data_IF_412951264754
#
_entry.id   IF_412951264754
#
_cell.length_a   1.000
_cell.length_b   1.000
_cell.length_c   1.000
_cell.angle_alpha   90.00
_cell.angle_beta   90.00
_cell.angle_gamma   90.00
#
_symmetry.space_group_name_H-M   'P 1'
#
loop_
_entity.id
_entity.type
_entity.pdbx_description
1 polymer ?
#
# COMPACT_ATOMS: atom_id res chain seq x y z
N UNK A 1 1.98 -25.23 19.76
CA UNK A 1 2.60 -24.33 20.17
C UNK A 1 2.49 -22.90 20.32
N UNK A 2 1.35 -22.46 20.52
CA UNK A 2 0.94 -21.36 20.49
C UNK A 2 0.77 -20.51 21.98
N UNK A 3 1.29 -21.34 22.93
CA UNK A 3 0.78 -21.01 24.36
C UNK A 3 2.13 -19.85 24.95
N UNK A 4 3.36 -20.12 24.50
CA UNK A 4 4.56 -19.44 25.15
C UNK A 4 4.64 -17.94 24.28
N UNK A 5 4.21 -17.61 23.09
CA UNK A 5 4.00 -16.83 22.50
C UNK A 5 2.76 -15.74 22.58
N UNK A 6 1.66 -16.67 23.50
CA UNK A 6 0.69 -15.63 23.64
C UNK A 6 0.92 -15.46 25.26
N UNK A 7 1.42 -16.25 25.46
CA UNK A 7 2.03 -15.46 27.39
C UNK A 7 2.93 -14.03 27.32
N UNK A 8 4.33 -14.77 26.64
CA UNK A 8 5.00 -13.47 26.39
C UNK A 8 4.22 -11.93 26.13
N UNK A 9 3.57 -11.89 24.68
CA UNK A 9 2.61 -10.73 24.71
C UNK A 9 1.58 -10.34 25.22
N UNK A 10 0.74 -11.49 26.49
CA UNK A 10 0.43 -11.31 27.55
C UNK A 10 1.17 -10.92 28.87
N UNK A 11 2.60 -10.80 28.86
CA UNK A 11 3.12 -10.35 29.82
C UNK A 11 3.93 -8.73 29.38
N UNK A 12 4.09 -8.51 28.02
CA UNK A 12 4.11 -7.64 27.97
C UNK A 12 3.14 -6.57 27.55
N UNK A 13 1.69 -6.73 27.22
CA UNK A 13 0.52 -6.19 27.38
C UNK A 13 0.18 -5.31 28.80
N UNK A 14 0.56 -6.37 29.85
CA UNK A 14 0.56 -6.26 31.40
C UNK A 14 1.25 -5.39 31.42
N UNK A 15 2.35 -5.21 31.23
CA UNK A 15 3.63 -3.86 31.22
C UNK A 15 3.30 -2.80 30.96
N UNK A 16 2.92 -2.80 29.56
CA UNK A 16 2.30 -1.95 28.63
C UNK A 16 1.48 -0.82 29.27
N UNK A 17 -0.06 -1.32 30.09
CA UNK A 17 -0.71 -0.70 30.56
C UNK A 17 -0.32 -0.12 31.68
N UNK A 18 0.28 -0.77 32.19
CA UNK A 18 0.75 0.40 33.73
C UNK A 18 1.91 1.25 33.51
N UNK A 19 2.28 0.81 32.65
CA UNK A 19 3.43 2.14 31.76
C UNK A 19 2.19 3.38 31.36
N UNK A 20 1.37 3.02 30.19
CA UNK A 20 0.62 4.04 30.17
C UNK A 20 -0.47 4.95 31.16
N UNK A 21 -0.76 4.18 32.19
CA UNK A 21 -0.88 4.77 33.77
C UNK A 21 -0.46 5.85 34.41
N UNK A 22 0.75 6.15 33.93
CA UNK A 22 1.94 7.06 33.66
C UNK A 22 1.89 8.03 33.21
N UNK A 23 1.47 9.43 33.53
CA UNK A 23 1.39 10.65 32.69
C UNK A 23 2.38 11.18 31.85
N UNK A 24 2.36 11.46 30.39
CA UNK A 24 3.10 11.71 29.78
C UNK A 24 4.63 12.16 30.53
N UNK A 25 4.32 13.68 30.72
CA UNK A 25 5.04 14.35 31.62
C UNK A 25 6.01 13.59 33.00
N UNK A 26 5.64 12.15 33.50
CA UNK A 26 6.27 11.91 34.50
C UNK A 26 6.67 10.39 34.23
N UNK A 27 6.77 9.83 32.97
CA UNK A 27 7.62 9.24 32.21
C UNK A 27 8.99 9.04 32.22
N UNK A 28 9.44 8.36 32.93
CA UNK A 28 11.34 8.66 32.95
C UNK A 28 11.92 7.49 32.24
N UNK A 29 12.78 7.49 31.94
CA UNK A 29 13.63 6.18 30.56
C UNK A 29 14.22 5.44 31.60
N UNK A 30 14.16 4.97 33.01
CA UNK A 30 14.15 3.96 34.03
C UNK A 30 12.62 3.12 33.54
N UNK A 31 11.61 3.72 33.21
CA UNK A 31 10.09 2.78 33.06
C UNK A 31 10.53 2.82 31.32
N UNK A 32 10.68 3.29 30.42
CA UNK A 32 10.76 2.71 28.96
C UNK A 32 11.90 1.98 28.98
N UNK A 33 13.28 2.14 30.01
CA UNK A 33 13.68 1.12 29.79
C UNK A 33 13.37 -0.63 30.13
N UNK A 34 12.83 -0.70 31.38
CA UNK A 34 11.69 -1.24 31.51
C UNK A 34 10.91 -2.24 30.45
N UNK A 35 9.85 -1.28 29.60
CA UNK A 35 9.49 -2.00 28.81
C UNK A 35 10.50 -2.63 27.89
N UNK A 36 11.50 -1.81 27.26
CA UNK A 36 12.12 -2.32 26.18
C UNK A 36 13.10 -3.71 26.54
N UNK A 37 12.97 -3.91 27.95
CA UNK A 37 13.99 -5.12 28.61
C UNK A 37 12.73 -6.46 28.33
N UNK A 38 11.46 -5.83 28.63
CA UNK A 38 10.78 -6.96 28.28
C UNK A 38 10.04 -7.57 26.76
N UNK A 39 10.77 -6.22 25.84
CA UNK A 39 10.68 -6.28 24.55
C UNK A 39 11.98 -7.10 24.08
N UNK A 40 12.86 -7.93 24.83
CA UNK A 40 13.94 -8.25 24.61
C UNK A 40 14.91 -7.45 24.08
N UNK A 41 15.06 -6.21 23.82
CA UNK A 41 15.96 -4.57 23.50
C UNK A 41 17.38 -5.32 24.06
N UNK A 42 18.27 -5.63 23.15
CA UNK A 42 19.46 -5.93 24.04
C UNK A 42 20.10 -5.00 25.19
N UNK A 43 20.79 -3.49 24.00
CA UNK A 43 21.12 -2.46 24.77
C UNK A 43 20.32 -1.38 25.16
N UNK A 44 19.34 -1.60 26.14
CA UNK A 44 18.63 -0.32 25.64
C UNK A 44 18.60 0.44 26.69
N UNK A 45 19.90 0.80 27.02
CA UNK A 45 20.55 2.34 27.35
C UNK A 45 20.94 2.90 26.40
N UNK A 46 21.45 2.26 25.66
CA UNK A 46 22.12 2.68 24.38
C UNK A 46 21.00 3.71 23.59
N UNK A 47 19.85 2.04 23.43
CA UNK A 47 18.70 2.46 22.40
C UNK A 47 17.72 3.85 22.65
N UNK A 48 17.84 4.11 24.18
CA UNK A 48 17.17 5.15 24.62
C UNK A 48 18.07 6.55 24.42
N UNK A 49 19.60 6.10 24.38
CA UNK A 49 20.61 7.55 24.12
C UNK A 49 20.79 8.07 22.82
N UNK A 50 19.92 7.27 21.71
CA UNK A 50 20.14 7.95 20.21
C UNK A 50 19.91 9.23 19.91
N UNK A 51 20.57 9.93 19.46
CA UNK A 51 21.04 11.04 19.15
C UNK A 51 19.35 11.67 18.00
N UNK A 52 18.39 11.13 18.43
CA UNK A 52 17.19 11.53 17.61
C UNK A 52 16.18 12.31 18.54
N UNK A 53 16.17 13.63 17.78
CA UNK A 53 15.42 14.58 18.33
C UNK A 53 13.48 14.00 19.00
N UNK A 54 13.89 14.16 20.36
CA UNK A 54 12.73 13.81 21.08
C UNK A 54 12.60 12.50 21.07
N UNK A 55 13.47 11.43 21.21
CA UNK A 55 13.34 10.23 20.78
C UNK A 55 12.52 9.63 22.05
N UNK A 56 12.61 9.74 23.36
CA UNK A 56 11.69 9.13 24.50
C UNK A 56 10.11 9.41 24.37
N UNK A 57 9.88 10.56 23.21
CA UNK A 57 8.25 10.65 23.03
C UNK A 57 8.15 9.55 21.60
N UNK A 58 8.73 9.71 20.76
CA UNK A 58 8.80 9.01 19.72
C UNK A 58 8.60 7.11 20.16
N UNK A 59 9.64 6.70 21.13
CA UNK A 59 9.11 5.30 21.44
C UNK A 59 7.99 5.25 22.22
N UNK A 60 7.48 6.30 23.04
CA UNK A 60 5.87 6.28 23.92
C UNK A 60 5.10 6.23 22.31
N UNK A 61 5.06 6.77 21.70
CA UNK A 61 4.30 6.66 20.49
C UNK A 61 4.26 5.23 19.75
N UNK A 62 5.44 4.97 19.80
CA UNK A 62 5.24 3.44 19.00
C UNK A 62 5.17 2.54 19.52
N UNK A 63 5.19 2.82 21.83
CA UNK A 63 4.81 1.83 21.87
C UNK A 63 2.84 1.99 22.88
N UNK A 64 2.73 2.88 21.98
CA UNK A 64 1.13 3.73 21.94
C UNK A 64 0.18 2.45 21.63
N UNK A 65 -0.61 1.43 22.25
CA UNK A 65 -1.34 0.56 21.50
C UNK A 65 -2.92 1.10 21.17
N UNK A 66 -2.97 2.41 21.32
CA UNK A 66 -4.12 3.16 20.66
C UNK A 66 -4.01 3.69 19.17
N UNK A 67 -2.96 3.42 18.94
CA UNK A 67 -2.24 3.92 17.47
C UNK A 67 -1.75 3.11 16.85
N UNK A 68 -2.33 3.21 15.33
CA UNK A 68 -1.39 1.92 14.70
C UNK A 68 -0.04 1.97 14.06
N UNK A 69 0.65 3.27 14.77
CA UNK A 69 1.95 3.37 13.91
C UNK A 69 3.22 2.52 14.56
N UNK A 70 4.02 1.99 13.56
CA UNK A 70 5.30 1.28 13.52
C UNK A 70 6.06 2.58 13.25
N UNK A 71 6.27 3.68 12.53
CA UNK A 71 7.69 4.91 12.16
C UNK A 71 6.81 5.50 12.80
N UNK A 72 6.62 6.12 14.01
CA UNK A 72 6.24 7.28 15.08
C UNK A 72 7.03 8.70 14.59
N UNK A 73 7.03 8.93 13.27
CA UNK A 73 7.36 10.23 12.46
C UNK A 73 7.06 10.51 11.59
N UNK A 74 6.58 11.76 11.05
CA UNK A 74 6.28 12.03 9.07
C UNK A 74 7.42 11.63 8.41
N UNK A 75 7.32 11.11 7.29
CA UNK A 75 8.20 10.61 6.10
C UNK A 75 9.10 11.94 5.61
N UNK A 76 7.90 13.17 5.63
CA UNK A 76 8.39 14.26 5.17
C UNK A 76 9.57 14.71 6.03
N UNK A 77 10.04 14.16 7.57
CA UNK A 77 11.05 14.85 8.63
C UNK A 77 12.40 14.12 8.20
N UNK A 78 13.26 15.03 8.41
CA UNK A 78 14.22 14.67 7.77
C UNK A 78 15.14 13.48 8.83
N UNK A 79 14.70 12.85 10.38
CA UNK A 79 14.81 11.89 11.03
C UNK A 79 14.52 10.93 10.54
N UNK A 80 13.59 10.33 9.45
CA UNK A 80 12.72 9.23 9.17
C UNK A 80 13.44 8.24 9.04
N UNK A 81 14.92 8.05 8.36
CA UNK A 81 15.60 7.08 8.38
C UNK A 81 16.00 6.34 9.31
N UNK A 82 16.68 7.79 10.07
CA UNK A 82 17.63 7.31 11.70
C UNK A 82 16.10 6.82 12.57
N UNK A 83 14.70 7.20 12.63
CA UNK A 83 14.38 6.21 13.25
C UNK A 83 13.82 4.87 12.47
N UNK A 84 13.69 5.00 11.53
CA UNK A 84 13.25 3.55 10.90
C UNK A 84 14.48 2.83 11.26
N UNK A 85 15.71 3.30 11.39
CA UNK A 85 16.94 2.78 11.09
C UNK A 85 17.22 1.95 12.68
N UNK A 86 16.68 2.91 13.60
CA UNK A 86 16.33 2.41 15.34
C UNK A 86 15.64 1.14 15.33
N UNK A 87 14.10 1.49 15.17
CA UNK A 87 13.05 0.21 14.83
C UNK A 87 13.48 -0.68 14.50
N UNK A 88 14.47 -1.02 13.01
CA UNK A 88 15.11 -2.00 12.60
C UNK A 88 15.85 -2.65 12.91
N UNK A 89 16.77 -2.22 14.19
CA UNK A 89 17.83 -2.59 15.27
C UNK A 89 16.90 -3.71 16.26
N UNK A 90 15.60 -2.98 16.66
CA UNK A 90 15.26 -3.79 17.77
C UNK A 90 14.94 -5.30 16.94
N UNK A 91 14.94 -6.14 18.18
CA UNK A 91 14.70 -8.17 17.50
C UNK A 91 12.81 -8.02 17.02
N UNK A 92 13.67 -9.47 16.30
CA UNK A 92 12.17 -9.25 15.31
C UNK A 92 11.01 -9.48 16.25
N UNK A 93 11.19 -10.60 17.07
CA UNK A 93 10.10 -10.89 18.11
C UNK A 93 9.66 -9.50 18.87
N UNK A 94 10.11 -8.48 18.93
CA UNK A 94 9.70 -7.14 19.84
C UNK A 94 9.18 -6.45 18.99
N UNK A 95 9.45 -6.28 17.27
CA UNK A 95 8.16 -5.35 16.55
C UNK A 95 6.93 -6.24 16.66
N UNK A 96 7.25 -7.60 16.08
CA UNK A 96 5.53 -8.39 16.27
C UNK A 96 5.31 -8.24 17.63
N UNK A 97 5.48 -8.35 18.67
CA UNK A 97 4.87 -7.84 20.27
C UNK A 97 4.13 -6.37 20.00
N UNK A 98 5.17 -5.44 19.61
CA UNK A 98 4.23 -4.25 19.62
C UNK A 98 3.35 -3.74 18.77
N UNK A 99 3.66 -4.54 17.05
CA UNK A 99 2.33 -4.39 16.57
C UNK A 99 1.07 -5.29 16.93
N UNK A 100 1.84 -6.53 17.57
CA UNK A 100 0.55 -7.03 18.05
C UNK A 100 -0.52 -6.59 19.33
N UNK A 101 0.42 -6.25 20.04
CA UNK A 101 -0.30 -5.02 21.06
C UNK A 101 -1.63 -4.18 20.72
N UNK A 102 -1.68 -3.37 19.44
CA UNK A 102 -1.99 -2.24 19.07
C UNK A 102 -3.31 -3.10 18.68
N UNK A 103 -3.30 -4.24 18.03
CA UNK A 103 -4.72 -4.69 17.29
C UNK A 103 -5.80 -4.85 17.76
N UNK A 104 -6.23 -5.09 18.93
CA UNK A 104 -6.99 -4.76 20.04
C UNK A 104 -7.76 -3.26 19.99
N UNK A 105 -7.40 -2.77 20.26
CA UNK A 105 -7.45 -1.43 20.51
C UNK A 105 -8.30 -0.23 19.34
N UNK A 106 -7.32 -0.61 18.30
CA UNK A 106 -7.19 -0.16 17.27
C UNK A 106 -8.40 -1.11 16.23
N UNK A 107 -8.60 -2.36 16.39
CA UNK A 107 -10.01 -2.58 15.46
C UNK A 107 -8.95 -3.30 14.66
N UNK A 108 -7.91 -3.75 14.32
CA UNK A 108 -7.09 -3.96 13.15
C UNK A 108 -7.11 -5.84 13.09
N UNK A 109 -7.31 -6.49 14.10
CA UNK A 109 -7.77 -7.83 14.28
C UNK A 109 -8.66 -7.69 12.81
N UNK A 110 -9.99 -7.20 13.19
CA UNK A 110 -11.06 -7.56 11.95
C UNK A 110 -10.86 -7.03 10.99
N UNK A 111 -10.35 -5.99 10.61
CA UNK A 111 -9.87 -5.90 9.29
C UNK A 111 -9.00 -6.42 8.56
N UNK A 112 -7.96 -7.13 9.33
CA UNK A 112 -7.21 -8.08 8.22
C UNK A 112 -8.10 -9.23 8.34
N UNK A 113 -8.81 -9.85 9.48
CA UNK A 113 -9.73 -11.13 8.64
C UNK A 113 -10.59 -10.59 7.87
N UNK A 114 -10.61 -9.43 7.60
CA UNK A 114 -11.69 -9.29 6.54
C UNK A 114 -11.01 -9.01 5.05
N UNK A 115 -9.82 -8.69 4.91
CA UNK A 115 -8.36 -8.82 4.33
C UNK A 115 -8.61 -10.50 3.87
N UNK A 116 -8.27 -11.17 5.14
CA UNK A 116 -7.79 -12.65 4.55
C UNK A 116 -8.83 -13.54 4.23
N UNK A 117 -10.03 -13.22 3.99
CA UNK A 117 -11.44 -13.77 3.34
C UNK A 117 -11.39 -13.83 2.08
N UNK A 118 -10.78 -12.70 1.32
CA UNK A 118 -10.69 -11.89 0.20
C UNK A 118 -9.63 -12.47 -0.43
N UNK A 119 -8.85 -13.42 0.35
CA UNK A 119 -7.23 -13.04 -0.07
C UNK A 119 -6.70 -15.11 0.27
N UNK A 120 -7.64 -15.21 1.17
CA UNK A 120 -6.92 -16.70 1.34
C UNK A 120 -7.94 -17.39 0.98
N UNK A 121 -7.86 -19.11 0.60
CA UNK A 121 -8.63 -19.72 -0.40
C UNK A 121 -10.04 -20.34 1.16
N UNK A 122 -9.43 -20.13 1.94
CA UNK A 122 -10.74 -20.54 3.00
C UNK A 122 -10.44 -19.28 4.48
N UNK A 123 -11.14 -18.63 4.27
CA UNK A 123 -11.53 -17.54 5.47
C UNK A 123 -11.03 -18.30 6.91
N UNK A 124 -9.66 -17.56 7.09
CA UNK A 124 -9.75 -18.29 8.63
C UNK A 124 -10.19 -17.12 9.50
N UNK A 125 -10.56 -18.20 10.61
CA UNK A 125 -10.46 -17.94 12.21
C UNK A 125 -9.66 -17.11 12.48
N UNK A 126 -8.58 -16.77 12.43
CA UNK A 126 -7.93 -16.32 13.70
C UNK A 126 -6.59 -16.60 12.99
N UNK A 127 -5.61 -15.60 13.22
CA UNK A 127 -3.97 -15.20 12.76
C UNK A 127 -3.20 -15.18 13.78
N UNK A 128 -1.74 -15.15 13.56
CA UNK A 128 -0.69 -14.66 14.53
C UNK A 128 0.14 -13.68 13.62
N UNK A 129 0.49 -12.38 14.06
CA UNK A 129 1.73 -11.84 13.58
C UNK A 129 3.22 -12.64 13.69
N UNK A 130 3.68 -12.83 12.32
CA UNK A 130 5.32 -13.77 12.78
C UNK A 130 6.13 -12.73 12.17
N UNK A 131 6.25 -11.94 11.48
CA UNK A 131 7.18 -10.45 11.23
C UNK A 131 6.61 -9.41 10.94
N UNK A 132 7.25 -8.62 11.18
CA UNK A 132 7.53 -6.86 10.86
C UNK A 132 8.01 -6.07 10.38
N UNK A 133 8.18 -5.65 9.59
CA UNK A 133 9.20 -4.93 8.73
C UNK A 133 8.59 -3.61 8.35
N UNK A 134 9.36 -2.35 8.41
CA UNK A 134 9.48 -1.34 7.64
C UNK A 134 9.68 -1.12 6.77
N UNK A 135 9.17 -0.80 5.73
CA UNK A 135 9.54 -1.14 4.57
C UNK A 135 9.92 0.59 3.98
N UNK A 136 10.85 0.97 3.05
CA UNK A 136 10.85 1.88 2.68
C UNK A 136 10.22 2.16 0.95
N UNK A 137 8.93 2.34 1.15
CA UNK A 137 8.26 2.33 0.31
C UNK A 137 7.13 4.16 0.24
N UNK A 138 7.09 4.63 -0.51
CA UNK A 138 6.91 6.25 -0.14
C UNK A 138 5.82 6.19 0.52
N UNK A 139 4.78 4.81 0.58
CA UNK A 139 3.06 5.43 1.48
C UNK A 139 3.70 4.79 2.20
N UNK A 140 4.83 4.39 3.22
CA UNK A 140 4.78 4.23 4.43
C UNK A 140 4.47 2.85 4.74
N UNK A 141 4.25 1.73 4.20
CA UNK A 141 3.66 0.21 4.50
C UNK A 141 4.28 0.06 5.51
N UNK A 142 3.76 -0.67 6.51
CA UNK A 142 4.22 -1.48 7.43
C UNK A 142 4.19 -2.48 6.77
N UNK A 143 5.05 -3.56 6.38
CA UNK A 143 5.13 -4.58 5.94
C UNK A 143 4.61 -5.71 7.26
N UNK A 144 3.63 -6.79 7.47
CA UNK A 144 3.26 -7.61 8.38
C UNK A 144 3.33 -8.92 7.70
N UNK A 145 3.87 -9.97 8.08
CA UNK A 145 3.12 -11.03 7.96
C UNK A 145 2.12 -12.02 8.71
N UNK A 146 1.57 -12.59 8.39
CA UNK A 146 0.64 -13.28 9.70
C UNK A 146 0.27 -14.87 8.92
N UNK A 147 0.45 -15.49 10.18
CA UNK A 147 0.19 -16.48 10.03
C UNK A 147 -1.39 -17.51 10.57
N UNK A 148 -1.99 -18.44 9.64
CA UNK A 148 -2.94 -18.73 9.78
C UNK A 148 -3.33 -19.93 10.23
N UNK A 149 -4.78 -20.49 10.67
CA UNK A 149 -4.80 -21.79 11.24
C UNK A 149 -4.82 -22.63 9.78
N UNK A 150 -3.52 -23.53 10.12
CA UNK A 150 -2.94 -24.43 8.82
C UNK A 150 -1.43 -24.11 8.76
N UNK A 151 -1.01 -23.24 8.57
CA UNK A 151 0.67 -22.70 9.06
C UNK A 151 0.87 -22.31 7.80
N UNK A 152 -0.11 -21.55 6.65
CA UNK A 152 0.34 -20.55 5.48
C UNK A 152 0.39 -19.29 6.24
N UNK A 153 0.93 -18.49 5.39
CA UNK A 153 1.50 -17.35 5.84
C UNK A 153 1.11 -16.68 4.45
N UNK A 154 0.61 -14.76 5.26
CA UNK A 154 0.51 -13.73 4.27
C UNK A 154 0.91 -12.66 4.21
N UNK A 155 1.79 -12.19 3.74
CA UNK A 155 2.14 -10.80 3.69
C UNK A 155 1.46 -9.85 3.60
N UNK A 156 1.06 -8.46 4.21
CA UNK A 156 0.20 -7.36 3.93
C UNK A 156 1.09 -6.07 4.39
N UNK A 157 0.65 -5.21 3.45
CA UNK A 157 0.63 -3.86 3.94
C UNK A 157 -0.19 -3.28 4.53
N UNK A 158 0.22 -2.84 5.97
CA UNK A 158 -0.66 -1.47 6.61
C UNK A 158 -0.04 0.13 6.00
N UNK A 159 -0.84 1.11 5.36
CA UNK A 159 -0.74 1.74 4.55
C UNK A 159 -1.73 3.17 5.59
N UNK A 160 -1.08 4.61 5.39
CA UNK A 160 -1.94 5.10 5.94
C UNK A 160 -1.71 6.57 5.50
N UNK A 161 -1.34 6.49 4.05
CA UNK A 161 -1.55 7.65 3.13
C UNK A 161 -2.18 7.28 1.95
N UNK A 162 -2.94 8.24 1.82
CA UNK A 162 -3.74 7.84 0.42
C UNK A 162 -4.88 7.13 0.43
N UNK A 163 -5.02 6.55 1.65
CA UNK A 163 -5.81 5.24 2.08
C UNK A 163 -7.49 5.43 1.02
N UNK A 164 -8.10 6.74 1.55
CA UNK A 164 -9.32 6.71 0.80
C UNK A 164 -9.69 6.53 -1.04
N UNK A 165 -8.22 7.07 -1.54
CA UNK A 165 -8.14 7.51 -2.96
C UNK A 165 -7.74 5.83 -3.33
N UNK A 166 -7.28 5.03 -2.52
CA UNK A 166 -6.51 3.63 -3.20
C UNK A 166 -7.96 3.09 -2.75
N UNK A 167 -8.73 3.08 -1.56
CA UNK A 167 -10.16 2.45 -1.60
C UNK A 167 -10.91 2.64 -2.92
N UNK A 168 -11.27 3.59 -2.92
CA UNK A 168 -12.13 4.21 -4.27
C UNK A 168 -11.80 3.20 -5.27
N UNK A 169 -10.17 3.59 -6.06
CA UNK A 169 -9.83 2.59 -7.24
C UNK A 169 -10.09 1.31 -7.02
N UNK A 170 -9.84 0.77 -5.76
CA UNK A 170 -10.12 -0.70 -5.56
C UNK A 170 -11.50 -1.58 -5.53
N UNK A 171 -12.48 -0.41 -6.32
CA UNK A 171 -13.69 -1.39 -6.45
C UNK A 171 -13.93 -1.01 -8.14
N UNK A 172 -13.28 -0.62 -8.79
CA UNK A 172 -13.40 0.17 -9.92
C UNK A 172 -13.13 -0.83 -11.21
N UNK A 173 -11.54 -1.51 -11.22
CA UNK A 173 -11.18 -2.34 -12.21
C UNK A 173 -11.95 -3.70 -12.18
N UNK A 174 -12.94 -4.04 -11.49
CA UNK A 174 -13.48 -5.28 -11.60
C UNK A 174 -14.29 -5.13 -12.44
N UNK A 175 -14.90 -3.79 -12.05
CA UNK A 175 -16.21 -3.62 -12.64
C UNK A 175 -16.19 -3.55 -14.64
N UNK A 176 -14.73 -3.43 -14.90
CA UNK A 176 -14.49 -3.31 -16.64
C UNK A 176 -13.43 -4.56 -16.71
N UNK A 177 -13.55 -5.44 -16.12
CA UNK A 177 -12.36 -6.84 -16.89
C UNK A 177 -11.07 -6.97 -16.20
N UNK A 178 -10.80 -5.76 -15.10
CA UNK A 178 -9.34 -5.58 -14.73
C UNK A 178 -9.23 -5.97 -13.77
N UNK A 179 -7.57 -6.87 -13.60
CA UNK A 179 -7.12 -7.27 -12.66
C UNK A 179 -7.00 -6.04 -11.31
N UNK A 180 -7.46 -6.62 -10.28
CA UNK A 180 -6.91 -5.73 -8.71
C UNK A 180 -6.95 -6.51 -7.42
N UNK A 181 -5.84 -5.41 -6.89
CA UNK A 181 -5.60 -6.20 -5.43
C UNK A 181 -6.90 -6.24 -4.73
N UNK A 182 -7.48 -6.81 -3.55
CA UNK A 182 -8.37 -6.76 -2.53
C UNK A 182 -7.67 -6.15 -1.57
N UNK A 183 -8.54 -4.58 -1.03
CA UNK A 183 -8.09 -3.63 -0.28
C UNK A 183 -9.43 -3.61 0.66
N UNK A 184 -8.60 -3.32 2.20
CA UNK A 184 -9.63 -2.89 3.02
C UNK A 184 -9.55 -1.51 3.88
N UNK A 185 -10.53 -0.47 3.48
CA UNK A 185 -10.01 0.70 4.17
C UNK A 185 -10.48 0.31 5.64
N UNK A 186 -9.63 1.02 6.61
CA UNK A 186 -10.33 0.69 8.16
C UNK A 186 -10.19 2.08 8.88
N UNK A 187 -11.11 2.61 9.44
CA UNK A 187 -11.13 3.60 10.64
C UNK A 187 -11.12 3.37 11.85
N UNK A 188 -9.68 3.30 12.70
CA UNK A 188 -9.47 3.32 14.15
C UNK A 188 -10.60 4.38 14.80
N UNK A 189 -10.88 3.60 15.96
CA UNK A 189 -11.50 4.43 17.15
C UNK A 189 -10.93 6.28 17.38
N UNK A 190 -9.47 6.13 17.06
CA UNK A 190 -8.85 7.77 17.40
C UNK A 190 -9.05 8.06 16.26
N UNK A 191 -9.77 7.61 15.24
CA UNK A 191 -9.93 8.36 13.61
C UNK A 191 -8.75 7.70 12.91
N UNK A 192 -7.90 7.72 13.16
CA UNK A 192 -6.63 6.96 11.80
C UNK A 192 -7.49 6.12 10.61
N UNK A 193 -7.27 6.72 9.85
CA UNK A 193 -7.58 6.29 7.83
C UNK A 193 -6.42 5.48 8.04
N UNK A 194 -6.83 3.99 7.56
CA UNK A 194 -5.31 2.72 7.48
C UNK A 194 -6.34 2.07 6.21
N UNK A 195 -5.12 1.88 5.17
CA UNK A 195 -5.75 1.01 4.16
C UNK A 195 -4.67 -0.42 4.46
N UNK A 196 -5.46 -2.16 4.25
CA UNK A 196 -4.91 -2.94 4.53
C UNK A 196 -4.75 -3.57 2.86
N UNK A 197 -4.06 -3.96 2.64
CA UNK A 197 -3.84 -4.52 1.14
C UNK A 197 -2.81 -5.83 1.21
N UNK A 198 -2.55 -6.75 0.37
CA UNK A 198 -1.82 -7.87 0.19
C UNK A 198 -0.76 -7.57 -0.11
N UNK A 199 0.68 -8.06 0.36
CA UNK A 199 1.45 -7.56 -0.44
C UNK A 199 1.78 -8.45 -2.09
N UNK A 200 2.08 -7.42 -2.92
CA UNK A 200 2.13 -7.62 -4.70
C UNK A 200 2.88 -8.74 -4.85
N UNK A 201 2.43 -9.56 -5.66
CA UNK A 201 3.15 -11.12 -6.21
C UNK A 201 3.36 -10.87 -7.40
N UNK A 202 4.72 -10.18 -7.78
CA UNK A 202 5.15 -10.19 -8.74
C UNK A 202 6.26 -9.53 -9.16
N UNK A 203 6.42 -8.35 -10.27
CA UNK A 203 7.86 -7.69 -10.79
C UNK A 203 6.76 -6.33 -11.07
N UNK A 204 7.69 -5.50 -10.32
CA UNK A 204 7.13 -4.13 -10.76
C UNK A 204 7.90 -4.02 -11.91
N UNK A 205 7.07 -3.16 -13.50
CA UNK A 205 7.40 -3.06 -14.82
C UNK A 205 8.93 -2.76 -14.78
N UNK A 206 8.69 -0.77 -14.16
CA UNK A 206 9.70 0.01 -13.99
C UNK A 206 10.41 -0.39 -13.07
N UNK A 207 10.53 -0.57 -11.48
CA UNK A 207 11.33 -0.10 -10.50
C UNK A 207 12.28 -1.65 -10.56
N UNK A 208 11.64 -2.86 -11.30
CA UNK A 208 12.86 -4.17 -11.08
C UNK A 208 13.96 -3.81 -11.87
N UNK A 209 15.24 -3.70 -11.54
CA UNK A 209 16.41 -4.04 -11.99
C UNK A 209 16.79 -5.40 -12.30
N UNK A 210 15.77 -6.50 -12.19
CA UNK A 210 16.42 -7.43 -12.68
C UNK A 210 15.39 -8.24 -14.15
N UNK A 211 14.43 -6.78 -14.57
CA UNK A 211 14.40 -6.95 -15.63
C UNK A 211 15.39 -6.87 -17.39
N UNK A 212 15.68 -7.72 -17.68
CA UNK A 212 16.12 -7.83 -19.06
C UNK A 212 15.84 -7.71 -20.03
N UNK A 213 16.26 -7.28 -21.34
CA UNK A 213 16.19 -7.13 -22.58
C UNK A 213 15.63 -8.26 -23.17
N UNK A 214 15.92 -9.53 -23.48
CA UNK A 214 15.61 -10.94 -23.13
C UNK A 214 13.62 -11.16 -22.89
N UNK A 215 13.62 -10.75 -21.48
CA UNK A 215 12.53 -10.89 -20.62
C UNK A 215 11.61 -9.38 -21.23
N UNK A 216 11.75 -8.73 -21.53
CA UNK A 216 11.46 -7.55 -22.13
C UNK A 216 10.60 -7.95 -23.45
N UNK A 217 11.47 -8.81 -24.23
CA UNK A 217 11.46 -9.13 -25.61
C UNK A 217 10.27 -10.68 -26.07
N UNK A 218 10.18 -11.23 -24.46
CA UNK A 218 9.41 -12.65 -24.30
C UNK A 218 8.19 -11.91 -23.15
N UNK A 219 8.36 -10.90 -22.88
CA UNK A 219 6.79 -11.17 -21.84
C UNK A 219 6.32 -9.30 -21.95
N UNK A 220 6.94 -8.53 -22.99
CA UNK A 220 6.82 -7.65 -23.49
C UNK A 220 5.10 -7.03 -23.27
N UNK A 221 4.92 -7.85 -24.49
CA UNK A 221 3.51 -7.59 -25.31
C UNK A 221 2.17 -8.32 -24.25
N UNK A 222 2.81 -8.51 -23.11
CA UNK A 222 1.52 -8.94 -22.11
C UNK A 222 1.20 -8.04 -21.40
N UNK A 223 2.45 -7.43 -20.88
CA UNK A 223 2.85 -6.32 -19.96
C UNK A 223 2.12 -4.97 -20.39
N UNK A 224 2.41 -4.94 -21.88
CA UNK A 224 2.03 -3.53 -22.74
C UNK A 224 0.67 -3.68 -22.60
N UNK A 225 -0.44 -4.74 -23.00
CA UNK A 225 -1.63 -4.99 -23.36
C UNK A 225 -2.54 -4.28 -21.48
N UNK A 226 -1.72 -4.68 -20.54
CA UNK A 226 -1.88 -5.11 -19.14
C UNK A 226 -2.14 -3.56 -18.78
N UNK A 227 -0.95 -2.82 -18.95
CA UNK A 227 -0.61 -1.17 -18.99
C UNK A 227 -1.59 -0.25 -19.68
N UNK A 228 -1.42 -0.89 -20.52
CA UNK A 228 -2.46 -0.28 -21.78
C UNK A 228 -4.47 -0.09 -21.23
N UNK A 229 -4.77 -1.17 -20.97
CA UNK A 229 -6.18 -1.45 -20.30
C UNK A 229 -5.97 -0.98 -18.91
N UNK A 230 -4.68 -0.97 -18.02
CA UNK A 230 -5.35 0.14 -16.50
C UNK A 230 -4.92 1.31 -16.86
N UNK A 231 -4.41 2.23 -18.22
CA UNK A 231 -4.06 3.78 -18.18
C UNK A 231 -5.51 4.06 -19.05
N UNK A 232 -6.20 3.12 -19.72
CA UNK A 232 -7.58 3.16 -20.57
C UNK A 232 -8.55 3.93 -18.71
N UNK A 233 -8.84 2.96 -17.91
CA UNK A 233 -9.37 2.97 -16.72
C UNK A 233 -8.41 4.71 -16.48
N UNK A 234 -7.16 4.63 -15.84
CA UNK A 234 -6.67 5.74 -15.24
C UNK A 234 -7.35 6.74 -15.60
N UNK A 235 -7.08 6.93 -16.83
CA UNK A 235 -6.92 8.16 -18.12
C UNK A 235 -8.64 9.00 -17.45
N UNK A 236 -9.74 7.96 -17.57
CA UNK A 236 -10.91 8.38 -17.08
C UNK A 236 -11.28 8.64 -16.00
N UNK A 237 -10.64 8.48 -14.74
CA UNK A 237 -10.67 8.68 -13.66
C UNK A 237 -10.20 9.66 -13.41
N UNK A 238 -9.07 10.35 -13.94
CA UNK A 238 -7.99 11.90 -13.61
C UNK A 238 -6.44 11.12 -13.16
N UNK A 239 -6.71 10.14 -12.54
CA UNK A 239 -5.68 9.38 -12.29
C UNK A 239 -3.81 9.92 -12.46
N UNK A 240 -3.27 10.25 -11.70
CA UNK A 240 -2.55 12.18 -12.14
C UNK A 240 -0.78 10.93 -12.04
N UNK A 241 -0.65 10.17 -10.93
CA UNK A 241 0.48 9.14 -10.88
C UNK A 241 0.36 7.49 -11.16
N UNK A 242 1.36 7.10 -12.42
CA UNK A 242 0.89 5.89 -12.73
C UNK A 242 2.75 5.34 -13.12
N UNK A 243 2.89 5.86 -13.55
CA UNK A 243 4.81 5.70 -13.50
C UNK A 243 5.25 4.52 -12.40
N UNK A 244 6.03 3.66 -12.25
CA UNK A 244 6.24 3.10 -11.67
C UNK A 244 5.66 1.87 -10.28
N UNK A 245 3.83 2.34 -11.04
CA UNK A 245 2.91 1.76 -9.91
C UNK A 245 2.30 0.30 -11.07
N UNK A 246 3.22 -0.42 -11.74
CA UNK A 246 2.72 -1.58 -12.42
C UNK A 246 3.35 -2.62 -11.88
N UNK A 247 2.74 -3.97 -11.74
CA UNK A 247 3.23 -5.16 -10.90
C UNK A 247 2.59 -6.35 -11.93
N UNK A 248 3.56 -6.69 -12.72
CA UNK A 248 3.12 -8.10 -13.93
C UNK A 248 3.09 -9.23 -12.69
N UNK A 249 2.24 -9.93 -12.57
CA UNK A 249 2.21 -10.79 -11.21
C UNK A 249 2.46 -11.96 -12.61
N UNK A 250 2.81 -13.64 -11.56
CA UNK A 250 3.03 -14.94 -12.12
C UNK A 250 1.94 -15.40 -13.19
N UNK A 251 0.70 -14.63 -12.82
CA UNK A 251 -0.38 -15.58 -13.39
C UNK A 251 -0.68 -14.57 -14.86
N UNK A 252 0.21 -13.67 -15.39
CA UNK A 252 -0.13 -13.13 -16.56
C UNK A 252 -0.73 -12.15 -16.53
N UNK A 253 -0.95 -11.50 -15.50
CA UNK A 253 -2.13 -10.26 -15.10
C UNK A 253 -0.97 -8.92 -15.37
N UNK A 254 -1.32 -7.99 -15.01
CA UNK A 254 -0.88 -6.60 -14.99
C UNK A 254 -1.97 -5.95 -13.87
N UNK A 255 -1.43 -5.32 -12.59
CA UNK A 255 -2.35 -4.70 -11.53
C UNK A 255 -1.69 -3.52 -11.19
N UNK A 256 -2.51 -2.41 -11.13
CA UNK A 256 -2.04 -0.73 -11.17
C UNK A 256 -2.53 -1.00 -9.88
N UNK A 257 -0.92 -0.35 -8.82
CA UNK A 257 -0.88 -0.08 -7.41
C UNK A 257 -0.64 1.23 -6.80
N UNK A 258 -1.05 1.43 -5.64
CA UNK A 258 -0.80 2.70 -5.07
C UNK A 258 -1.66 3.93 -5.62
N UNK A 259 -2.43 3.50 -5.92
CA UNK A 259 -3.60 4.35 -6.97
C UNK A 259 -3.96 5.35 -5.70
N UNK A 260 -3.21 6.64 -5.74
CA UNK A 260 -3.39 7.47 -4.43
C UNK A 260 -4.16 8.88 -4.46
N UNK A 261 -3.62 9.24 -6.39
CA UNK A 261 -3.92 10.29 -6.88
C UNK A 261 -5.04 10.70 -7.46
N UNK A 262 -6.18 10.21 -7.18
CA UNK A 262 -7.68 10.20 -8.31
C UNK A 262 -8.62 11.50 -8.53
N UNK A 263 -9.18 11.65 -9.67
CA UNK A 263 -9.90 12.75 -10.21
C UNK A 263 -9.26 14.30 -10.56
N UNK A 264 -7.75 14.07 -10.64
CA UNK A 264 -6.96 15.60 -10.41
C UNK A 264 -6.31 16.03 -11.85
N UNK A 265 -6.88 14.97 -12.76
CA UNK A 265 -6.40 15.68 -13.85
C UNK A 265 -6.91 15.99 -14.70
N UNK A 266 -7.26 17.63 -14.35
CA UNK A 266 -7.75 18.70 -16.09
C UNK A 266 -6.86 18.32 -16.91
N UNK A 267 -7.45 18.96 -18.08
CA UNK A 267 -7.02 19.00 -19.53
C UNK A 267 -5.78 20.17 -19.70
N UNK A 268 -5.19 20.53 -18.43
CA UNK A 268 -4.33 21.21 -18.25
C UNK A 268 -2.99 20.59 -17.53
N UNK A 269 -3.27 19.66 -16.89
CA UNK A 269 -2.16 18.87 -16.29
C UNK A 269 -1.35 18.10 -16.83
N UNK A 270 0.22 18.62 -15.71
CA UNK A 270 1.58 17.66 -16.15
C UNK A 270 1.29 16.46 -16.13
N UNK A 271 1.15 15.66 -17.11
CA UNK A 271 1.08 14.27 -16.82
C UNK A 271 1.98 14.08 -17.07
N UNK A 272 2.66 13.36 -15.52
CA UNK A 272 4.14 12.99 -15.43
C UNK A 272 4.36 11.44 -15.36
N UNK A 273 4.05 10.62 -16.77
CA UNK A 273 3.87 9.88 -17.22
C UNK A 273 4.98 9.42 -18.41
N UNK A 274 5.67 8.19 -18.23
CA UNK A 274 6.62 7.90 -18.83
C UNK A 274 5.68 6.55 -19.89
N UNK A 275 4.74 6.48 -21.34
CA UNK A 275 4.37 5.28 -21.64
C UNK A 275 5.00 4.08 -21.43
N UNK A 276 4.40 2.84 -21.22
CA UNK A 276 5.08 1.76 -21.35
C UNK A 276 5.80 1.41 -22.23
N UNK A 277 5.01 2.14 -23.27
CA UNK A 277 5.73 1.60 -24.92
C UNK A 277 7.01 2.35 -25.08
N UNK A 278 7.17 3.69 -25.17
CA UNK A 278 8.99 4.07 -24.65
C UNK A 278 9.49 3.73 -23.52
N UNK A 279 9.32 3.40 -22.12
CA UNK A 279 10.01 2.60 -21.42
C UNK A 279 10.50 1.22 -21.73
N UNK A 280 9.33 0.44 -22.22
CA UNK A 280 10.14 -0.88 -22.57
C UNK A 280 11.24 -1.01 -23.45
N UNK A 281 10.95 -0.34 -24.65
CA UNK A 281 12.13 -0.11 -25.59
C UNK A 281 13.51 -0.06 -25.04
N UNK A 282 13.57 1.58 -24.47
CA UNK A 282 14.66 2.39 -24.08
C UNK A 282 15.42 1.40 -23.53
N UNK A 283 14.48 0.62 -22.16
CA UNK A 283 15.30 -0.43 -21.17
C UNK A 283 16.03 -1.73 -21.95
N UNK A 284 15.34 -1.90 -23.20
CA UNK A 284 15.61 -2.78 -23.98
C UNK A 284 17.25 -2.53 -24.68
N UNK A 285 16.74 -1.68 -25.59
CA UNK A 285 17.80 -1.31 -26.33
C UNK A 285 18.70 0.11 -25.98
N UNK A 286 19.15 0.12 -25.16
CA UNK A 286 19.58 2.14 -24.83
C UNK A 286 20.42 2.48 -25.55
N UNK A 287 21.23 1.90 -26.25
CA UNK A 287 22.34 2.37 -27.07
C UNK A 287 22.06 1.99 -28.85
N UNK A 288 21.05 1.31 -29.02
CA UNK A 288 20.59 0.63 -30.28
C UNK A 288 19.68 1.32 -30.94
N UNK A 289 19.77 2.57 -31.33
CA UNK A 289 18.55 3.82 -31.71
C UNK A 289 17.44 2.74 -32.38
N UNK A 290 18.18 2.12 -33.46
CA UNK A 290 17.34 1.56 -34.74
C UNK A 290 16.65 0.49 -33.82
N UNK A 291 17.11 -0.27 -33.49
CA UNK A 291 15.97 -1.45 -33.00
C UNK A 291 14.72 -0.73 -31.44
N UNK A 292 15.75 -0.19 -30.96
CA UNK A 292 14.46 0.58 -30.13
C UNK A 292 13.24 1.16 -31.04
N UNK A 293 13.53 1.87 -31.92
CA UNK A 293 12.45 2.74 -32.40
C UNK A 293 11.53 1.77 -33.38
N UNK A 294 12.23 0.53 -34.07
CA UNK A 294 11.51 -0.52 -34.13
C UNK A 294 10.70 -1.30 -33.39
N UNK A 295 11.36 -1.81 -32.27
CA UNK A 295 10.56 -1.74 -30.84
C UNK A 295 9.42 -1.43 -30.52
N UNK A 296 9.30 0.46 -29.86
CA UNK A 296 8.52 1.21 -29.97
C UNK A 296 7.55 1.37 -30.95
N UNK A 297 7.66 1.46 -32.30
CA UNK A 297 6.94 1.80 -33.44
C UNK A 297 5.75 0.25 -33.04
N UNK A 298 6.19 -0.79 -33.04
CA UNK A 298 5.06 -2.19 -32.60
C UNK A 298 4.24 -1.69 -31.62
N UNK A 299 5.23 -2.06 -30.77
CA UNK A 299 4.53 -1.25 -28.76
C UNK A 299 3.91 -0.56 -28.72
N UNK A 300 3.87 0.47 -29.47
CA UNK A 300 2.65 1.99 -29.39
C UNK A 300 1.61 0.99 -30.06
N UNK A 301 1.59 0.41 -31.07
CA UNK A 301 0.55 0.21 -31.81
C UNK A 301 0.14 -0.99 -31.55
N UNK A 302 0.05 -1.66 -30.86
CA UNK A 302 -0.49 -2.61 -29.26
C UNK A 302 -1.44 -2.44 -28.20
N UNK A 303 -0.53 -1.25 -28.30
CA UNK A 303 -0.65 -0.17 -27.06
C UNK A 303 -2.43 0.50 -27.14
N UNK A 304 -1.71 1.38 -28.14
CA UNK A 304 -3.23 1.82 -28.42
C UNK A 304 -4.52 1.07 -29.07
N UNK A 305 -4.66 -0.13 -29.62
CA UNK A 305 -5.17 -1.19 -29.93
C UNK A 305 -6.14 -1.68 -28.30
N UNK A 306 -4.97 -2.01 -27.39
CA UNK A 306 -5.27 -2.62 -25.83
C UNK A 306 -6.41 -1.59 -25.30
N UNK A 307 -5.88 0.02 -25.44
CA UNK A 307 -6.62 1.01 -24.92
C UNK A 307 -7.68 0.99 -25.35
N UNK A 308 -7.96 1.59 -26.73
CA UNK A 308 -9.33 1.27 -27.48
C UNK A 308 -10.24 0.60 -27.04
N UNK A 309 -9.51 -0.59 -26.98
CA UNK A 309 -10.83 -1.96 -26.77
C UNK A 309 -11.19 -1.60 -24.99
N UNK A 310 -10.08 -1.28 -24.31
CA UNK A 310 -10.50 -1.38 -23.36
C UNK A 310 -11.46 -0.02 -23.21
N UNK A 311 -11.42 1.06 -23.64
CA UNK A 311 -12.13 2.46 -23.79
C UNK A 311 -13.36 2.19 -23.56
N UNK A 312 -13.44 0.78 -25.05
CA UNK A 312 -15.04 0.42 -25.26
C UNK A 312 -15.80 -0.12 -24.06
N UNK A 313 -15.07 -1.00 -23.58
CA UNK A 313 -15.07 -1.70 -22.29
C UNK A 313 -16.14 -0.81 -21.62
N UNK A 314 -15.35 0.11 -20.98
CA UNK A 314 -15.29 1.40 -19.91
C UNK A 314 -17.00 2.24 -20.49
N UNK A 315 -17.19 2.78 -21.64
CA UNK A 315 -18.42 2.97 -21.88
C UNK A 315 -19.03 2.35 -22.18
N UNK A 316 -19.36 1.25 -22.15
CA UNK A 316 -20.44 0.20 -21.87
C UNK A 316 -20.61 0.14 -20.98
N UNK A 317 -19.63 -0.46 -19.65
CA UNK A 317 -20.52 -0.31 -18.44
C UNK A 317 -20.15 0.64 -17.37
N UNK A 318 -20.54 1.81 -18.04
CA UNK A 318 -19.85 3.12 -17.40
C UNK A 318 -21.04 3.38 -16.32
N UNK A 319 -22.62 2.83 -16.79
CA UNK A 319 -23.82 2.65 -15.79
C UNK A 319 -23.41 2.17 -14.37
N UNK A 320 -22.32 0.93 -14.19
CA UNK A 320 -22.14 0.43 -12.91
C UNK A 320 -21.19 1.36 -12.45
N UNK A 321 -20.60 2.09 -12.98
CA UNK A 321 -19.22 2.72 -12.79
C UNK A 321 -19.80 3.70 -12.10
N UNK A 322 -21.13 4.41 -12.71
CA UNK A 322 -21.78 5.41 -12.19
C UNK A 322 -22.30 5.83 -10.51
N UNK A 323 -23.21 4.16 -10.72
CA UNK A 323 -23.63 3.47 -9.41
C UNK A 323 -22.46 3.15 -8.44
N UNK A 324 -21.30 2.95 -8.61
CA UNK A 324 -20.65 2.90 -7.61
C UNK A 324 -19.63 4.14 -7.27
N UNK A 325 -19.37 4.83 -8.13
CA UNK A 325 -19.13 6.44 -7.43
C UNK A 325 -19.70 7.02 -6.83
N UNK A 326 -21.65 7.45 -7.13
CA UNK A 326 -22.48 7.14 -6.23
C UNK A 326 -22.65 6.22 -5.09
N UNK A 327 -21.95 5.46 -4.64
CA UNK A 327 -22.05 4.62 -3.73
C UNK A 327 -21.51 5.01 -3.03
N UNK A 328 -19.95 5.57 -3.44
CA UNK A 328 -18.75 5.88 -3.05
C UNK A 328 -18.79 7.43 -2.51
N UNK A 329 -19.66 8.27 -2.80
CA UNK A 329 -19.94 9.76 -2.47
C UNK A 329 -19.46 10.39 -1.62
N UNK A 330 -19.81 9.47 -0.43
CA UNK A 330 -19.04 10.70 1.30
C UNK A 330 -17.76 10.20 0.65
N UNK A 331 -16.74 9.28 0.48
CA UNK A 331 -15.55 9.20 0.24
C UNK A 331 -14.81 9.57 -0.51
N UNK A 332 -15.41 10.06 -1.53
CA UNK A 332 -15.14 11.09 -2.46
C UNK A 332 -15.20 12.29 -1.85
N UNK A 333 -16.00 12.54 -1.67
CA UNK A 333 -16.12 13.97 -1.07
C UNK A 333 -14.84 14.37 0.00
N UNK A 334 -15.06 13.14 1.09
CA UNK A 334 -13.97 13.56 1.88
C UNK A 334 -12.56 13.47 1.51
N UNK A 335 -12.19 12.61 0.59
CA UNK A 335 -10.79 12.61 -0.27
C UNK A 335 -10.53 14.09 -0.98
N UNK A 336 -11.23 14.44 -2.11
CA UNK A 336 -11.31 15.07 -2.94
C UNK A 336 -11.75 16.83 -2.10
N UNK A 337 -12.30 16.91 -0.89
CA UNK A 337 -12.77 18.10 -0.99
C UNK A 337 -13.74 18.90 -1.52
N UNK A 338 -13.98 18.32 -2.63
CA UNK A 338 -14.92 19.11 -3.80
C UNK A 338 -15.94 18.28 -4.08
N UNK A 339 -17.13 19.52 -4.19
CA UNK A 339 -18.36 18.76 -4.91
C UNK A 339 -18.88 17.48 -5.77
N UNK A 340 -19.29 16.33 -5.31
CA UNK A 340 -19.34 15.33 -5.61
C UNK A 340 -19.92 15.44 -7.35
N UNK A 341 -20.71 16.10 -7.88
CA UNK A 341 -21.09 16.09 -8.85
C UNK A 341 -20.50 16.82 -9.64
N UNK A 342 -19.72 17.61 -9.17
CA UNK A 342 -18.56 17.88 -10.39
C UNK A 342 -17.92 16.83 -10.76
N UNK A 343 -17.08 16.09 -9.60
CA UNK A 343 -16.02 15.12 -9.81
C UNK A 343 -17.09 13.75 -10.92
N UNK A 344 -17.69 13.80 -10.72
CA UNK A 344 -18.84 12.57 -11.82
C UNK A 344 -19.13 13.04 -13.01
N UNK A 345 -19.12 14.28 -13.05
CA UNK A 345 -19.40 14.85 -14.47
C UNK A 345 -18.41 15.19 -15.31
N UNK A 346 -16.76 15.35 -14.12
CA UNK A 346 -15.64 15.30 -15.16
C UNK A 346 -14.97 13.89 -15.44
N UNK A 347 -15.58 13.04 -14.75
CA UNK A 347 -15.11 11.37 -14.60
C UNK A 347 -16.01 11.12 -16.46
N UNK A 348 -17.25 11.82 -16.23
CA UNK A 348 -18.08 11.54 -17.65
C UNK A 348 -17.69 11.81 -18.42
N UNK A 349 -17.14 13.47 -18.60
CA UNK A 349 -16.97 13.90 -19.71
C UNK A 349 -15.68 13.02 -20.07
N UNK A 350 -14.83 12.68 -19.67
CA UNK A 350 -13.34 11.94 -19.89
C UNK A 350 -14.06 10.74 -20.51
N UNK A 351 -15.29 10.18 -20.21
CA UNK A 351 -15.10 9.06 -20.51
C UNK A 351 -16.12 8.83 -21.93
N UNK A 352 -17.39 10.04 -21.97
CA UNK A 352 -17.53 10.41 -23.30
C UNK A 352 -17.04 10.96 -24.57
N UNK A 353 -16.15 11.74 -24.53
CA UNK A 353 -15.43 12.36 -24.89
C UNK A 353 -14.32 11.41 -25.50
N UNK A 354 -14.33 10.27 -25.24
CA UNK A 354 -13.17 8.69 -26.13
C UNK A 354 -14.48 7.80 -26.79
N UNK A 355 -15.85 8.28 -26.34
CA UNK A 355 -16.84 7.47 -27.52
C UNK A 355 -16.73 7.96 -29.02
#
# INVERSE_FOLDING_TARGET
MHSAVQADLAKYERALNRFFQISASQRKSKDREKILKILGVENTQEFLSMHIPLWEVRIDELLDPSCTDMLPISISHSYVNWVRGAIRLMPDGARVKVFSSKMKVTGLKKAILQLLSRTAEEAPRDFEVVNVQLVEKVHKDTLFTVRVTGGKEYSMYLSRFGCLGEYIHSGLPGLVGLPVLPVVYHLTPQGEEILLKPKEEGVNIYLDEGITTSRVLREGSWWLDGAARQDALGDCLGTALRFGHYVATTGKKVIMIDNIELFHLDDTDVRIFEPIYDFLPLKAYPDDKRKREDLQTRMQAEYEKAYRDQMRIIVLEWGDIERYLIQMRRHIRTYTGEVFEKILANVKARVVAKR
#
